data_IF_916255366874
#
_entry.id   IF_916255366874
#
_cell.length_a   1.000
_cell.length_b   1.000
_cell.length_c   1.000
_cell.angle_alpha   90.00
_cell.angle_beta   90.00
_cell.angle_gamma   90.00
#
_symmetry.space_group_name_H-M   'P 1'
#
loop_
_entity.id
_entity.type
_entity.pdbx_description
1 polymer ?
#
# COMPACT_ATOMS: atom_id res chain seq x y z
N UNK A 1 22.30 -14.96 -62.54
CA UNK A 1 21.69 -15.57 -63.93
C UNK A 1 21.39 -17.17 -63.00
N UNK A 2 20.30 -17.40 -63.14
CA UNK A 2 19.59 -18.45 -62.26
C UNK A 2 20.30 -20.08 -62.95
N UNK A 3 20.42 -21.35 -62.43
CA UNK A 3 19.97 -22.72 -62.44
C UNK A 3 20.01 -23.35 -60.94
N UNK A 4 18.68 -24.20 -60.94
CA UNK A 4 18.86 -25.11 -60.04
C UNK A 4 18.64 -26.44 -60.58
N UNK A 5 19.44 -27.28 -60.39
CA UNK A 5 19.20 -28.75 -60.64
C UNK A 5 19.36 -29.67 -59.55
N UNK A 6 19.00 -30.01 -58.10
CA UNK A 6 17.56 -31.39 -58.21
C UNK A 6 18.35 -32.47 -58.02
N UNK A 7 18.25 -33.16 -56.97
CA UNK A 7 17.63 -34.59 -56.26
C UNK A 7 18.37 -35.99 -57.47
N UNK A 8 19.06 -36.94 -56.66
CA UNK A 8 18.39 -38.31 -56.04
C UNK A 8 19.09 -39.39 -55.27
N UNK A 9 18.09 -39.93 -54.48
CA UNK A 9 18.66 -41.16 -53.94
C UNK A 9 18.66 -42.22 -54.01
N UNK A 10 18.94 -43.31 -53.72
CA UNK A 10 18.87 -44.43 -53.41
C UNK A 10 18.28 -45.36 -52.23
N UNK A 11 17.74 -45.98 -51.77
CA UNK A 11 17.05 -46.85 -51.06
C UNK A 11 17.95 -48.15 -50.92
N UNK A 12 18.19 -48.94 -50.61
CA UNK A 12 17.12 -49.47 -49.04
C UNK A 12 17.85 -51.18 -48.65
N UNK A 13 18.15 -51.19 -47.44
CA UNK A 13 17.49 -52.54 -46.90
C UNK A 13 17.81 -52.89 -45.69
N UNK A 14 16.65 -53.35 -45.01
CA UNK A 14 16.00 -53.95 -43.76
C UNK A 14 16.66 -55.46 -43.60
N UNK A 15 16.83 -56.24 -42.63
CA UNK A 15 16.64 -56.88 -41.94
C UNK A 15 16.71 -57.27 -40.73
N UNK A 16 15.46 -57.91 -40.25
CA UNK A 16 15.00 -58.07 -38.67
C UNK A 16 15.39 -59.34 -38.24
N UNK A 17 15.93 -59.87 -36.95
CA UNK A 17 15.45 -61.14 -36.05
C UNK A 17 16.01 -61.07 -34.71
N UNK A 18 15.74 -61.87 -33.66
CA UNK A 18 14.72 -62.11 -33.01
C UNK A 18 14.76 -62.14 -31.72
N UNK A 19 13.26 -62.76 -31.20
CA UNK A 19 13.13 -62.51 -30.05
C UNK A 19 14.10 -63.76 -28.82
N UNK A 20 14.03 -63.31 -27.84
CA UNK A 20 14.61 -64.08 -26.47
C UNK A 20 14.04 -63.87 -25.46
N UNK A 21 13.15 -64.00 -24.31
CA UNK A 21 13.09 -64.05 -23.37
C UNK A 21 13.64 -65.13 -22.12
N UNK A 22 14.40 -64.28 -20.80
CA UNK A 22 14.57 -65.28 -19.79
C UNK A 22 15.09 -64.18 -18.70
N UNK A 23 14.41 -64.04 -17.50
CA UNK A 23 15.29 -63.21 -16.83
C UNK A 23 16.03 -63.36 -16.30
N UNK A 24 16.77 -62.33 -15.37
CA UNK A 24 17.58 -62.17 -14.19
C UNK A 24 17.35 -60.43 -13.37
N UNK A 25 17.30 -60.92 -12.04
CA UNK A 25 16.77 -59.35 -11.27
C UNK A 25 17.82 -58.80 -11.21
N UNK A 26 18.16 -57.42 -10.51
CA UNK A 26 18.87 -56.48 -9.65
C UNK A 26 18.11 -55.40 -9.50
N UNK A 27 17.46 -55.50 -8.20
CA UNK A 27 16.61 -54.19 -7.52
C UNK A 27 18.03 -53.64 -7.17
N UNK A 28 18.46 -52.06 -7.14
CA UNK A 28 19.17 -51.21 -6.65
C UNK A 28 18.17 -50.02 -6.63
N UNK A 29 17.32 -49.77 -5.13
CA UNK A 29 16.86 -48.39 -4.92
C UNK A 29 18.09 -48.02 -4.61
N UNK A 30 18.50 -46.45 -4.95
CA UNK A 30 18.59 -45.30 -3.72
C UNK A 30 18.73 -44.41 -4.68
N UNK A 31 17.34 -43.41 -3.90
CA UNK A 31 17.20 -42.12 -4.09
C UNK A 31 18.40 -41.19 -3.29
N UNK A 32 18.93 -39.98 -4.39
CA UNK A 32 18.79 -38.89 -3.63
C UNK A 32 19.46 -37.76 -4.72
N UNK A 33 18.15 -36.83 -4.68
CA UNK A 33 18.23 -35.42 -5.29
C UNK A 33 19.12 -34.36 -4.89
N UNK A 34 19.95 -33.66 -6.15
CA UNK A 34 20.92 -33.24 -5.85
C UNK A 34 20.50 -31.27 -6.39
N UNK A 35 19.72 -30.91 -5.16
CA UNK A 35 19.27 -29.27 -5.37
C UNK A 35 20.68 -28.43 -5.38
N UNK A 36 20.78 -27.85 -5.98
CA UNK A 36 22.07 -26.80 -5.60
C UNK A 36 22.38 -26.04 -4.51
N UNK A 37 22.70 -25.99 -2.94
CA UNK A 37 23.33 -25.31 -2.44
C UNK A 37 24.37 -24.37 -2.62
N UNK A 38 23.64 -22.74 -2.43
CA UNK A 38 24.55 -21.72 -2.96
C UNK A 38 25.52 -21.55 -1.42
N UNK A 39 26.95 -21.84 -1.46
CA UNK A 39 27.37 -21.55 -0.62
C UNK A 39 27.28 -19.74 -0.47
N UNK A 40 27.01 -19.61 1.18
CA UNK A 40 27.11 -18.16 1.88
C UNK A 40 28.84 -17.39 1.37
N UNK A 41 28.45 -16.23 1.15
CA UNK A 41 29.72 -15.16 0.97
C UNK A 41 28.96 -14.24 1.74
N UNK A 42 29.89 -13.81 3.29
CA UNK A 42 29.44 -12.84 4.16
C UNK A 42 29.33 -11.41 3.57
N UNK A 43 28.52 -10.66 3.64
CA UNK A 43 28.10 -9.13 3.48
C UNK A 43 27.18 -8.14 4.31
N UNK A 44 28.22 -7.48 5.30
CA UNK A 44 27.43 -7.06 6.48
C UNK A 44 25.75 -6.37 6.18
N UNK A 45 25.04 -7.61 6.89
CA UNK A 45 23.46 -6.74 7.46
C UNK A 45 23.57 -5.41 8.35
N UNK A 46 23.80 -4.47 7.48
CA UNK A 46 22.93 -3.38 7.96
C UNK A 46 21.62 -3.72 8.73
N UNK A 47 21.33 -4.01 9.50
CA UNK A 47 19.52 -3.96 9.96
C UNK A 47 18.72 -3.14 9.87
N UNK A 48 17.92 -3.66 7.98
CA UNK A 48 17.16 -2.59 7.56
C UNK A 48 15.76 -3.77 7.33
N UNK A 49 14.84 -3.52 8.22
CA UNK A 49 13.56 -4.87 8.00
C UNK A 49 13.02 -4.66 6.73
N UNK A 50 13.47 -5.67 5.93
CA UNK A 50 12.90 -6.20 4.55
C UNK A 50 11.82 -6.65 4.36
N UNK A 51 10.79 -6.37 5.24
CA UNK A 51 9.67 -5.74 4.68
C UNK A 51 9.00 -5.57 3.23
N UNK A 52 8.06 -5.72 2.50
CA UNK A 52 7.86 -5.23 1.61
C UNK A 52 7.62 -3.45 1.69
N UNK A 53 7.86 -2.94 0.70
CA UNK A 53 7.58 -1.82 0.84
C UNK A 53 5.84 -1.15 1.12
N UNK A 54 5.40 -0.81 1.36
CA UNK A 54 3.91 0.19 1.50
C UNK A 54 3.60 -0.13 -0.43
N UNK A 55 4.27 0.72 -1.13
CA UNK A 55 3.96 0.99 -2.03
C UNK A 55 3.96 -0.15 -3.17
N UNK A 56 4.68 -1.82 -2.46
CA UNK A 56 5.14 -2.82 -3.08
C UNK A 56 3.99 -3.66 -2.77
N UNK A 57 3.09 -3.31 -1.75
CA UNK A 57 1.90 -4.28 -1.66
C UNK A 57 0.76 -3.70 -2.12
N UNK A 58 0.66 -2.40 -2.36
CA UNK A 58 -0.54 -2.04 -3.41
C UNK A 58 0.23 -0.52 -4.19
N UNK A 59 -0.17 -0.66 -5.30
CA UNK A 59 0.44 0.64 -6.36
C UNK A 59 0.07 1.66 -6.52
N UNK A 60 -1.41 1.61 -6.13
CA UNK A 60 -2.45 2.52 -6.12
C UNK A 60 -1.93 4.00 -4.75
N UNK A 61 -1.00 3.61 -4.32
CA UNK A 61 -0.82 4.44 -3.50
C UNK A 61 0.92 4.85 -3.05
N UNK A 62 0.96 6.10 -3.08
CA UNK A 62 2.08 6.70 -2.37
C UNK A 62 2.75 5.72 -1.34
N UNK A 63 4.08 6.25 -1.61
CA UNK A 63 5.07 5.58 -0.02
C UNK A 63 4.44 6.20 1.63
N UNK A 64 4.24 5.26 2.23
CA UNK A 64 3.65 5.56 3.06
C UNK A 64 4.35 6.12 4.16
N UNK A 65 4.89 7.61 4.41
CA UNK A 65 5.91 8.85 4.78
C UNK A 65 6.37 8.47 6.14
N UNK A 66 5.58 8.02 7.48
CA UNK A 66 5.94 8.12 8.33
C UNK A 66 6.61 7.04 9.31
N UNK A 67 7.03 6.90 10.14
CA UNK A 67 7.50 6.09 11.52
C UNK A 67 6.72 5.94 12.43
N UNK A 68 6.81 5.35 13.15
CA UNK A 68 6.01 5.15 14.55
C UNK A 68 6.85 4.26 15.59
N UNK A 69 6.88 4.76 17.06
CA UNK A 69 7.75 3.87 18.05
C UNK A 69 6.96 2.54 18.17
N UNK A 70 5.71 2.49 18.28
CA UNK A 70 4.69 1.18 18.67
C UNK A 70 3.98 1.13 16.82
N UNK A 71 4.08 -0.18 16.79
CA UNK A 71 2.91 -0.63 15.61
C UNK A 71 1.35 0.14 16.16
N UNK A 72 1.23 0.96 15.08
CA UNK A 72 0.05 1.31 15.10
C UNK A 72 -1.46 0.49 15.31
N UNK A 73 -2.02 0.95 15.97
CA UNK A 73 -3.43 0.16 15.65
C UNK A 73 -4.62 0.45 14.96
N UNK A 74 -5.26 -0.07 14.50
CA UNK A 74 -5.92 0.38 13.35
C UNK A 74 -7.73 0.43 14.56
N UNK A 75 -8.44 1.47 14.33
CA UNK A 75 -9.08 1.71 15.00
C UNK A 75 -10.64 2.37 14.33
N UNK A 76 -12.04 1.87 14.57
CA UNK A 76 -12.95 2.62 14.09
C UNK A 76 -13.23 3.87 15.00
N UNK A 77 -12.57 4.88 14.67
CA UNK A 77 -12.26 6.07 15.22
C UNK A 77 -13.27 7.02 14.46
N UNK A 78 -14.49 6.93 13.77
CA UNK A 78 -15.81 7.55 12.76
C UNK A 78 -15.74 8.89 13.95
N UNK A 79 -16.29 8.93 15.21
CA UNK A 79 -16.21 10.42 16.06
C UNK A 79 -15.72 11.17 16.25
N UNK A 80 -14.08 10.73 16.51
CA UNK A 80 -12.55 11.36 16.77
C UNK A 80 -12.60 12.16 15.04
N UNK A 81 -13.13 11.61 14.02
CA UNK A 81 -12.97 12.06 12.96
C UNK A 81 -13.76 13.18 12.87
N UNK A 82 -14.70 13.01 13.32
CA UNK A 82 -16.08 13.98 12.90
C UNK A 82 -15.83 15.04 13.91
N UNK A 83 -14.98 14.84 15.42
CA UNK A 83 -15.11 15.99 15.96
C UNK A 83 -14.12 17.03 15.22
N UNK A 84 -13.06 16.22 14.73
CA UNK A 84 -11.99 17.19 13.78
C UNK A 84 -12.88 17.83 12.47
N UNK A 85 -13.23 17.37 12.06
CA UNK A 85 -13.84 17.85 10.62
C UNK A 85 -15.08 17.47 10.56
N UNK A 86 -16.11 17.80 11.10
CA UNK A 86 -17.59 17.73 11.29
C UNK A 86 -18.27 17.68 10.32
N UNK A 87 -17.60 18.78 8.97
CA UNK A 87 -18.24 18.66 7.54
C UNK A 87 -18.08 17.12 6.74
N UNK A 88 -17.00 16.65 7.14
CA UNK A 88 -17.14 15.56 6.73
C UNK A 88 -18.23 14.01 6.84
N UNK A 89 -18.93 14.33 8.04
CA UNK A 89 -20.39 13.48 8.43
C UNK A 89 -19.79 12.22 8.56
N UNK A 90 -18.75 11.79 8.73
CA UNK A 90 -18.47 10.31 8.38
C UNK A 90 -19.13 9.33 9.19
N UNK A 91 -19.59 8.30 8.42
CA UNK A 91 -20.68 7.19 9.21
C UNK A 91 -19.89 5.78 10.04
N UNK A 92 -18.58 5.74 8.87
CA UNK A 92 -17.50 4.49 9.44
C UNK A 92 -16.58 5.09 9.11
N UNK A 93 -15.12 4.85 10.06
CA UNK A 93 -14.01 5.11 9.59
C UNK A 93 -12.86 4.23 10.29
N UNK A 94 -12.03 4.18 9.62
CA UNK A 94 -11.25 3.24 9.86
C UNK A 94 -9.81 3.84 9.95
N UNK A 95 -9.30 4.35 11.05
CA UNK A 95 -8.15 5.58 11.48
C UNK A 95 -6.70 4.47 12.37
N UNK A 96 -5.75 5.31 11.82
CA UNK A 96 -4.58 4.95 12.85
C UNK A 96 -4.38 6.03 12.84
N UNK A 97 -3.72 6.09 13.98
CA UNK A 97 -2.83 7.78 14.53
C UNK A 97 -2.00 7.43 15.44
N UNK A 98 -0.69 7.98 15.39
CA UNK A 98 0.72 7.30 16.02
C UNK A 98 1.78 8.64 16.39
N UNK A 99 2.20 8.40 17.39
CA UNK A 99 3.29 9.06 17.40
C UNK A 99 4.42 8.88 16.70
N UNK A 100 5.34 9.68 15.53
CA UNK A 100 6.35 9.94 15.10
C UNK A 100 7.47 9.61 15.63
N UNK A 101 8.55 8.43 15.16
CA UNK A 101 9.31 7.84 15.89
C UNK A 101 10.27 9.55 15.73
N UNK A 102 11.28 10.05 17.04
CA UNK A 102 12.15 10.73 17.27
C UNK A 102 13.60 10.20 16.54
N UNK A 103 13.89 11.20 15.95
CA UNK A 103 15.81 10.64 15.33
C UNK A 103 16.08 10.31 16.26
N UNK A 104 17.37 9.23 17.14
CA UNK A 104 17.94 9.74 18.00
C UNK A 104 18.57 10.57 17.72
N UNK A 105 19.31 11.21 19.28
CA UNK A 105 19.71 12.50 19.58
C UNK A 105 19.21 13.89 19.63
N UNK A 106 17.91 14.09 19.61
CA UNK A 106 17.26 14.93 18.95
C UNK A 106 16.73 15.36 20.74
N UNK A 107 16.70 16.43 21.43
CA UNK A 107 15.68 17.12 22.90
C UNK A 107 14.84 17.03 22.38
N UNK A 108 13.84 16.63 23.45
CA UNK A 108 12.64 15.98 23.35
C UNK A 108 11.52 17.02 22.81
N UNK A 109 11.86 17.81 21.82
CA UNK A 109 10.70 18.65 21.19
C UNK A 109 9.92 17.21 20.88
N UNK A 110 8.53 18.66 20.42
CA UNK A 110 7.12 17.87 20.96
C UNK A 110 7.00 17.00 19.62
N UNK A 111 6.66 15.59 19.88
CA UNK A 111 6.20 14.72 18.80
C UNK A 111 5.37 14.81 17.96
N UNK A 112 5.67 15.31 16.79
CA UNK A 112 5.19 15.62 15.68
C UNK A 112 4.28 14.05 15.35
N UNK A 113 3.01 13.67 15.31
CA UNK A 113 1.96 12.36 15.47
C UNK A 113 1.16 12.61 13.89
N UNK A 114 0.76 12.12 13.48
CA UNK A 114 0.45 11.40 12.40
C UNK A 114 -1.01 10.93 12.20
N UNK A 115 -1.86 10.75 11.77
CA UNK A 115 -3.26 10.49 11.35
C UNK A 115 -3.28 9.82 9.81
N UNK A 116 -4.00 8.62 9.77
CA UNK A 116 -3.80 7.87 8.40
C UNK A 116 -5.54 7.45 8.44
N UNK A 117 -6.09 7.03 7.63
CA UNK A 117 -7.36 6.37 7.65
C UNK A 117 -8.48 6.33 6.31
N UNK A 118 -9.25 5.20 6.29
CA UNK A 118 -10.07 5.03 5.05
C UNK A 118 -11.33 5.49 6.31
N UNK A 119 -12.59 6.03 5.54
CA UNK A 119 -13.85 6.09 5.67
C UNK A 119 -14.78 6.65 5.10
N UNK A 120 -15.94 6.60 5.04
CA UNK A 120 -17.01 6.80 4.52
C UNK A 120 -17.44 7.68 4.80
N UNK A 121 -18.01 9.35 3.61
CA UNK A 121 -18.20 10.57 4.17
C UNK A 121 -19.56 10.79 3.51
N UNK A 122 -20.06 11.84 3.56
CA UNK A 122 -21.76 12.24 3.27
C UNK A 122 -21.28 13.08 1.60
N UNK A 123 -22.62 12.82 0.92
CA UNK A 123 -22.18 13.59 -0.71
C UNK A 123 -22.13 14.76 -0.55
N UNK A 124 -22.51 15.72 0.48
CA UNK A 124 -22.34 17.01 0.61
C UNK A 124 -20.95 17.23 1.15
N UNK A 125 -20.29 16.55 1.28
CA UNK A 125 -18.40 16.64 1.90
C UNK A 125 -18.25 16.26 0.56
N UNK A 126 -18.62 15.28 -0.23
CA UNK A 126 -17.58 14.73 -1.23
C UNK A 126 -17.95 16.05 -2.58
N UNK A 127 -19.36 16.43 -2.56
CA UNK A 127 -19.26 17.31 -3.58
C UNK A 127 -18.74 18.54 -3.82
N UNK A 128 -18.49 19.40 -2.10
CA UNK A 128 -18.01 20.12 -1.48
C UNK A 128 -16.20 20.03 -1.63
N UNK A 129 -15.75 19.08 -1.48
CA UNK A 129 -14.29 18.65 -1.62
C UNK A 129 -13.97 18.45 -2.98
N UNK A 130 -14.90 17.90 -3.78
CA UNK A 130 -14.66 17.70 -5.47
C UNK A 130 -14.91 19.29 -6.33
N UNK A 131 -15.26 20.50 -5.40
CA UNK A 131 -14.97 21.71 -6.16
C UNK A 131 -13.69 21.70 -6.82
N UNK A 132 -12.92 21.40 -5.99
CA UNK A 132 -11.30 21.75 -6.39
C UNK A 132 -10.67 20.51 -6.20
N UNK A 133 -10.55 19.44 -7.54
CA UNK A 133 -9.39 18.17 -7.61
C UNK A 133 -8.24 18.92 -7.65
N UNK A 134 -7.37 17.49 -7.52
CA UNK A 134 -5.85 17.91 -8.04
C UNK A 134 -5.89 16.90 -8.88
N UNK A 135 -6.33 17.35 -10.43
CA UNK A 135 -5.67 15.90 -11.56
C UNK A 135 -4.33 15.67 -11.58
N UNK A 136 -3.43 16.69 -11.30
CA UNK A 136 -2.20 16.07 -11.60
C UNK A 136 -1.48 15.04 -10.46
N UNK A 137 -2.27 14.68 -9.35
CA UNK A 137 -1.95 13.54 -8.44
C UNK A 137 -2.78 12.03 -8.89
N UNK A 138 -1.66 11.12 -9.44
CA UNK A 138 -2.50 10.05 -9.75
C UNK A 138 -2.60 8.93 -8.25
N UNK A 139 -1.45 8.98 -8.01
CA UNK A 139 -1.46 8.01 -7.04
C UNK A 139 -2.58 8.36 -5.75
N UNK A 140 -3.07 7.67 -4.86
CA UNK A 140 -3.99 7.61 -3.32
C UNK A 140 -2.61 8.18 -2.39
N UNK A 141 -2.77 9.11 -1.12
CA UNK A 141 -2.22 9.38 0.11
C UNK A 141 -1.83 8.28 0.51
N UNK A 142 -0.21 8.31 0.91
CA UNK A 142 0.08 7.34 1.75
C UNK A 142 -0.50 7.21 3.04
N UNK A 143 -1.05 5.93 3.07
CA UNK A 143 -1.50 5.33 4.19
C UNK A 143 -0.91 4.63 4.98
N UNK A 144 -1.28 4.06 6.40
CA UNK A 144 -0.62 2.98 6.85
C UNK A 144 -1.26 1.72 6.26
N UNK A 145 -0.27 0.69 6.20
CA UNK A 145 -0.75 -0.57 5.13
C UNK A 145 -1.52 -1.51 5.62
N UNK A 146 -1.60 -1.98 6.55
CA UNK A 146 -2.73 -2.33 6.95
C UNK A 146 -4.54 -1.47 6.84
N UNK A 147 -4.36 -0.65 6.40
CA UNK A 147 -5.62 0.07 5.88
C UNK A 147 -5.74 -0.16 4.07
N UNK A 148 -4.91 -0.88 3.70
CA UNK A 148 -5.43 -0.80 2.32
C UNK A 148 -6.71 -1.69 2.06
N UNK A 149 -6.78 -2.70 2.96
CA UNK A 149 -8.09 -3.67 2.80
C UNK A 149 -9.42 -3.29 2.58
N UNK A 150 -9.37 -1.22 3.12
CA UNK A 150 -10.47 -0.89 3.81
C UNK A 150 -10.74 -0.05 2.09
N UNK A 151 -10.30 -0.32 1.55
CA UNK A 151 -9.99 0.55 -0.21
C UNK A 151 -10.16 -0.05 -1.23
N UNK A 152 -11.63 -0.47 -1.79
CA UNK A 152 -12.01 -1.33 -2.76
C UNK A 152 -11.21 -0.97 -3.88
N UNK A 153 -10.65 -1.97 -4.75
CA UNK A 153 -10.16 -1.93 -5.87
C UNK A 153 -11.22 -1.34 -7.43
N UNK A 154 -12.51 -1.50 -6.73
CA UNK A 154 -13.14 -1.28 -8.19
C UNK A 154 -13.52 0.14 -8.00
N UNK A 155 -13.64 1.06 -6.63
CA UNK A 155 -13.98 1.89 -6.38
C UNK A 155 -12.74 3.28 -7.31
N UNK A 156 -13.08 4.83 -7.71
CA UNK A 156 -12.61 5.55 -8.68
C UNK A 156 -12.25 6.90 -7.62
N UNK A 157 -11.03 6.89 -7.11
CA UNK A 157 -10.59 7.76 -6.07
C UNK A 157 -10.17 9.51 -7.13
N UNK A 158 -10.63 10.83 -6.53
CA UNK A 158 -9.83 11.69 -7.26
C UNK A 158 -9.16 12.29 -5.90
N UNK A 159 -7.65 12.96 -6.37
CA UNK A 159 -7.05 13.44 -4.99
C UNK A 159 -7.84 14.95 -4.86
N UNK A 160 -7.62 15.47 -4.06
CA UNK A 160 -8.10 16.67 -3.64
C UNK A 160 -6.98 17.89 -2.83
N UNK A 161 -6.90 19.03 -3.94
CA UNK A 161 -6.05 20.51 -3.53
C UNK A 161 -5.93 20.28 -1.93
N UNK A 162 -5.31 20.09 -1.00
CA UNK A 162 -4.63 20.36 -0.18
C UNK A 162 -5.22 21.47 0.83
N UNK A 163 -4.95 22.76 -0.06
CA UNK A 163 -5.37 23.86 0.54
C UNK A 163 -7.13 24.22 0.54
N UNK A 164 -7.34 23.76 -0.78
CA UNK A 164 -8.96 23.54 -0.02
C UNK A 164 -9.61 22.54 0.68
N UNK A 165 -8.75 21.66 0.73
CA UNK A 165 -9.46 20.41 1.69
C UNK A 165 -9.17 21.20 3.18
N UNK A 166 -7.83 21.66 3.90
CA UNK A 166 -7.76 22.27 5.12
C UNK A 166 -8.72 23.65 5.21
N UNK A 167 -8.93 24.25 4.40
CA UNK A 167 -9.54 25.48 4.30
C UNK A 167 -11.55 25.03 4.32
N UNK A 168 -11.48 24.60 3.98
CA UNK A 168 -12.65 23.66 3.29
C UNK A 168 -13.75 22.79 4.36
N UNK A 169 -12.79 22.20 4.94
CA UNK A 169 -12.81 20.81 6.57
C UNK A 169 -12.33 21.86 8.16
N UNK A 170 -11.75 23.28 7.51
CA UNK A 170 -11.37 23.73 8.64
C UNK A 170 -12.28 24.07 9.74
N UNK A 171 -12.34 23.87 10.95
CA UNK A 171 -13.47 23.95 12.16
C UNK A 171 -12.73 25.32 12.93
N UNK A 172 -13.56 26.23 12.97
CA UNK A 172 -13.35 27.48 13.86
C UNK A 172 -13.31 27.14 15.15
N UNK A 173 -11.85 27.29 15.59
CA UNK A 173 -11.62 27.16 17.06
C UNK A 173 -12.21 27.48 18.18
N UNK A 174 -13.23 28.48 17.73
CA UNK A 174 -14.45 29.14 18.55
C UNK A 174 -15.77 28.53 18.60
N UNK A 175 -16.03 27.39 17.50
CA UNK A 175 -17.58 27.16 17.77
C UNK A 175 -17.85 26.42 19.22
N UNK A 176 -18.79 27.11 19.48
CA UNK A 176 -19.23 26.38 20.63
C UNK A 176 -19.36 24.55 20.93
N UNK A 177 -18.85 23.99 22.12
CA UNK A 177 -18.79 22.33 22.04
C UNK A 177 -17.70 21.65 21.58
N UNK A 178 -16.41 22.69 20.65
CA UNK A 178 -14.91 22.19 20.19
C UNK A 178 -14.59 22.09 21.29
N UNK A 179 -13.83 20.87 22.12
CA UNK A 179 -13.13 20.92 23.39
C UNK A 179 -11.43 21.98 22.68
N UNK A 180 -11.22 22.48 23.53
CA UNK A 180 -10.29 23.32 23.35
C UNK A 180 -8.55 22.64 23.35
N UNK A 181 -8.64 20.90 23.14
CA UNK A 181 -7.64 20.40 23.04
C UNK A 181 -7.56 19.37 22.01
N UNK A 182 -7.85 19.90 20.91
CA UNK A 182 -7.59 18.92 19.65
C UNK A 182 -7.41 19.66 18.90
N UNK A 183 -5.53 19.49 19.14
CA UNK A 183 -4.47 19.67 18.46
C UNK A 183 -4.81 20.22 16.80
N UNK A 184 -5.16 20.56 16.12
CA UNK A 184 -5.34 21.43 14.80
C UNK A 184 -4.37 20.39 13.83
N UNK A 185 -4.71 19.27 12.78
CA UNK A 185 -4.13 18.60 11.88
C UNK A 185 -3.96 19.43 10.86
N UNK A 186 -3.02 19.27 10.10
CA UNK A 186 -2.81 19.86 8.85
C UNK A 186 -2.95 18.35 8.02
N UNK A 187 -3.81 18.61 6.98
CA UNK A 187 -4.29 17.50 5.96
C UNK A 187 -2.91 17.46 5.04
N UNK A 188 -2.38 16.64 5.00
CA UNK A 188 -1.16 16.50 3.72
C UNK A 188 -1.70 15.42 2.63
N UNK A 189 -2.86 14.62 2.61
CA UNK A 189 -2.76 14.02 1.38
C UNK A 189 -4.66 13.74 2.13
N UNK A 190 -5.69 14.02 0.74
CA UNK A 190 -6.70 13.62 0.58
C UNK A 190 -7.12 13.16 -0.75
N UNK A 191 -8.26 11.94 -0.92
CA UNK A 191 -8.29 11.78 -2.00
C UNK A 191 -9.89 11.34 -1.52
N UNK A 192 -10.92 11.08 -2.63
CA UNK A 192 -12.24 10.80 -2.50
C UNK A 192 -13.03 10.18 -3.20
N UNK A 193 -13.77 8.98 -2.90
CA UNK A 193 -14.24 8.37 -4.10
C UNK A 193 -15.96 8.72 -4.07
N UNK A 194 -16.48 9.29 -5.39
CA UNK A 194 -17.90 9.48 -4.88
C UNK A 194 -18.55 8.44 -5.55
N UNK A 195 -18.39 7.63 -6.01
CA UNK A 195 -19.18 6.10 -6.71
C UNK A 195 -19.02 5.24 -5.19
N UNK A 196 -18.13 5.23 -4.14
CA UNK A 196 -18.23 4.46 -2.75
C UNK A 196 -18.50 4.89 -1.67
N UNK A 197 -18.60 6.32 -1.92
CA UNK A 197 -18.78 7.54 -0.68
C UNK A 197 -17.36 7.31 0.69
N UNK A 198 -16.44 7.54 -0.02
CA UNK A 198 -14.81 6.83 0.78
C UNK A 198 -14.60 8.34 0.61
N UNK A 199 -13.65 8.45 1.42
CA UNK A 199 -12.25 9.36 1.67
C UNK A 199 -11.00 8.23 1.94
N UNK A 200 -10.35 8.78 1.59
CA UNK A 200 -8.59 8.65 2.03
C UNK A 200 -7.75 9.68 2.42
N UNK A 201 -7.27 9.50 3.58
CA UNK A 201 -6.85 10.93 4.47
C UNK A 201 -5.53 10.29 4.76
N UNK A 202 -4.55 11.38 4.97
CA UNK A 202 -3.41 11.89 5.62
C UNK A 202 -3.40 13.26 6.00
N UNK A 203 -3.15 13.28 7.40
CA UNK A 203 -3.11 14.44 7.73
C UNK A 203 -1.59 14.01 9.65
N UNK A 204 -1.59 15.32 9.46
CA UNK A 204 0.21 15.74 10.56
C UNK A 204 -0.89 16.71 11.76
N UNK A 205 -0.54 16.09 12.91
CA UNK A 205 -0.37 17.01 14.58
C UNK A 205 0.74 17.49 14.78
N UNK A 206 0.86 18.74 15.52
CA UNK A 206 1.80 18.96 16.08
C UNK A 206 1.08 19.08 17.63
N UNK A 207 1.66 18.37 18.92
CA UNK A 207 1.30 19.09 19.87
C UNK A 207 1.64 20.89 19.96
N UNK A 208 1.18 21.44 20.47
CA UNK A 208 0.85 22.84 20.75
C UNK A 208 1.70 23.45 22.48
N UNK A 209 2.67 23.80 22.29
CA UNK A 209 3.77 23.81 23.50
C UNK A 209 2.99 24.95 24.93
#
# INVERSE_FOLDING_TARGET
MSNRYSLRVPRLRTTALGRGIIALVAVTMLCSACLPSSRGASGRSSGRDTGPRASQIDSRFLEFPYTYKKTPEIQEQTDDLNNRWPALAATNGHLTLAYSRQVPFMPDIEPEFWMTGVANISDDAITMLLEKPNNYKTLLPGIYPDLYKYVPQDCSFTNIDLQHANDSLRVPLSSPGVPPTIDPMIIQGLAVSQDCHLMVITALGHRGS
#
